data_IF_177222415220
#
_entry.id   IF_177222415220
#
_cell.length_a   1.000
_cell.length_b   1.000
_cell.length_c   1.000
_cell.angle_alpha   90.00
_cell.angle_beta   90.00
_cell.angle_gamma   90.00
#
_symmetry.space_group_name_H-M   'P 1'
#
loop_
_entity.id
_entity.type
_entity.pdbx_description
1 polymer ?
#
# COMPACT_ATOMS: atom_id res chain seq x y z
N UNK A 1 -7.82 -15.88 -16.79
CA UNK A 1 -6.55 -16.69 -16.64
C UNK A 1 -5.16 -15.80 -15.84
N UNK A 2 -4.88 -16.75 -14.59
CA UNK A 2 -4.17 -15.67 -13.35
C UNK A 2 -2.68 -15.74 -14.15
N UNK A 3 -2.86 -14.66 -13.89
CA UNK A 3 -0.96 -14.34 -13.80
C UNK A 3 -0.66 -13.25 -12.61
N UNK A 4 1.00 -14.07 -12.03
CA UNK A 4 1.24 -13.45 -11.01
C UNK A 4 2.99 -12.55 -11.57
N UNK A 5 3.24 -11.30 -10.83
CA UNK A 5 4.43 -10.72 -10.97
C UNK A 5 5.04 -10.45 -9.63
N UNK A 6 6.21 -10.01 -9.30
CA UNK A 6 6.42 -9.26 -8.00
C UNK A 6 7.83 -8.15 -8.58
N UNK A 7 6.99 -7.09 -7.58
CA UNK A 7 8.10 -5.64 -8.05
C UNK A 7 8.10 -5.58 -6.45
N UNK A 8 10.10 -5.47 -6.21
CA UNK A 8 10.40 -5.40 -4.78
C UNK A 8 11.82 -4.07 -4.71
N UNK A 9 12.43 -3.80 -4.08
CA UNK A 9 12.60 -2.37 -3.87
C UNK A 9 13.10 -2.19 -2.57
N UNK A 10 14.28 -1.16 -2.25
CA UNK A 10 15.00 -1.12 -1.09
C UNK A 10 14.01 0.23 -0.63
N UNK A 11 13.58 0.31 0.38
CA UNK A 11 12.98 2.02 1.22
C UNK A 11 14.13 2.15 2.24
N UNK A 12 14.53 3.38 2.06
CA UNK A 12 15.62 4.44 3.31
C UNK A 12 14.82 4.39 4.31
N UNK A 13 14.36 3.65 4.99
CA UNK A 13 14.13 3.99 6.40
C UNK A 13 13.37 2.77 6.89
N UNK A 14 13.74 2.72 8.78
CA UNK A 14 12.60 1.81 9.27
C UNK A 14 11.29 1.24 9.10
N UNK A 15 11.49 -0.06 9.05
CA UNK A 15 10.25 -0.77 8.74
C UNK A 15 8.76 -0.18 9.42
N UNK A 16 9.04 0.58 10.50
CA UNK A 16 8.03 1.43 11.73
C UNK A 16 7.37 2.11 11.14
N UNK A 17 8.29 3.31 10.50
CA UNK A 17 8.61 4.34 9.44
C UNK A 17 7.28 3.36 8.42
N UNK A 18 7.43 3.28 7.63
CA UNK A 18 7.20 1.94 6.34
C UNK A 18 5.40 1.71 6.26
N UNK A 19 5.43 1.07 7.40
CA UNK A 19 4.37 1.04 8.21
C UNK A 19 3.39 1.67 8.52
N UNK A 20 3.64 2.25 9.48
CA UNK A 20 2.61 4.15 9.31
C UNK A 20 2.58 4.69 8.26
N UNK A 21 2.91 4.93 7.60
CA UNK A 21 2.44 5.80 6.28
C UNK A 21 2.14 4.91 5.57
N UNK A 22 1.79 3.46 5.21
CA UNK A 22 0.81 2.50 4.59
C UNK A 22 -0.44 2.52 5.52
N UNK A 23 -0.68 3.18 6.47
CA UNK A 23 -1.64 3.11 7.56
C UNK A 23 -2.22 4.80 7.72
N UNK A 24 -1.61 5.75 7.00
CA UNK A 24 -1.82 6.91 7.16
C UNK A 24 -2.47 7.19 5.91
N UNK A 25 -4.27 7.11 6.19
CA UNK A 25 -4.74 6.94 5.43
C UNK A 25 -4.93 8.72 4.91
N UNK A 26 -4.38 9.71 5.50
CA UNK A 26 -4.65 11.40 4.61
C UNK A 26 -3.51 11.56 3.90
N UNK A 27 -2.85 10.69 3.87
CA UNK A 27 -1.41 10.82 2.52
C UNK A 27 -1.86 10.78 1.63
N UNK A 28 -2.92 9.34 1.22
CA UNK A 28 -3.58 9.63 0.12
C UNK A 28 -4.30 10.07 -0.84
N UNK A 29 -5.32 10.80 0.33
CA UNK A 29 -5.98 11.64 -0.08
C UNK A 29 -5.16 13.22 -0.53
N UNK A 30 -3.99 13.33 0.09
CA UNK A 30 -3.42 14.48 -0.82
C UNK A 30 -2.23 14.36 -1.29
N UNK A 31 -1.31 13.35 -1.22
CA UNK A 31 -0.16 12.99 -1.72
C UNK A 31 -0.72 12.04 -3.09
N UNK A 32 -1.88 11.86 -3.58
CA UNK A 32 -1.28 10.63 -4.18
C UNK A 32 -2.96 11.79 -5.36
N UNK A 33 -3.42 12.94 -4.85
CA UNK A 33 -3.79 13.80 -6.20
C UNK A 33 -3.66 13.71 -7.56
N UNK A 34 -2.24 13.53 -7.81
CA UNK A 34 -2.14 13.50 -9.14
C UNK A 34 -2.58 12.44 -10.22
N UNK A 35 -2.30 10.89 -9.32
CA UNK A 35 -2.66 10.03 -9.74
C UNK A 35 -4.81 9.26 -9.39
N UNK A 36 -4.95 9.59 -8.66
CA UNK A 36 -6.47 9.57 -7.77
C UNK A 36 -6.84 10.66 -7.52
N UNK A 37 -7.92 10.49 -8.46
CA UNK A 37 -8.71 11.84 -8.59
C UNK A 37 -9.97 11.77 -7.39
N UNK A 38 -9.87 10.79 -6.91
CA UNK A 38 -10.88 10.20 -6.08
C UNK A 38 -10.83 9.11 -4.81
N UNK A 39 -10.87 9.42 -3.47
CA UNK A 39 -10.35 8.16 -2.35
C UNK A 39 -11.49 8.40 -1.53
N UNK A 40 -11.94 7.57 -1.28
CA UNK A 40 -13.41 7.51 -0.77
C UNK A 40 -13.53 6.12 0.53
N UNK A 41 -12.91 6.84 1.89
CA UNK A 41 -12.79 5.21 3.22
C UNK A 41 -15.00 4.97 2.95
N UNK A 42 -15.29 3.88 2.81
CA UNK A 42 -16.46 3.36 2.58
C UNK A 42 -16.72 2.88 4.20
N UNK A 43 -15.91 2.21 4.47
CA UNK A 43 -15.91 1.25 6.08
C UNK A 43 -14.45 1.35 6.72
N UNK A 44 -14.57 1.06 7.74
CA UNK A 44 -13.69 1.07 8.74
C UNK A 44 -13.87 0.09 9.89
N UNK A 45 -13.27 -1.52 9.34
CA UNK A 45 -13.27 -2.49 11.03
C UNK A 45 -12.05 -2.24 11.50
N UNK A 46 -11.87 -1.66 12.58
CA UNK A 46 -10.76 -1.82 13.48
C UNK A 46 -10.32 -2.95 14.31
N UNK A 47 -11.49 -3.94 14.30
CA UNK A 47 -11.38 -4.91 15.01
C UNK A 47 -10.37 -6.31 13.76
N UNK A 48 -11.03 -6.18 12.62
CA UNK A 48 -10.50 -6.92 11.74
C UNK A 48 -9.57 -6.82 10.99
N UNK A 49 -9.33 -5.77 11.16
CA UNK A 49 -7.99 -4.61 10.68
C UNK A 49 -7.93 -4.67 9.19
N UNK A 50 -9.46 -4.15 8.56
CA UNK A 50 -9.95 -4.00 7.14
C UNK A 50 -10.76 -2.80 7.28
N UNK A 51 -10.13 -2.13 6.32
CA UNK A 51 -10.65 -1.03 5.54
C UNK A 51 -11.02 -0.87 3.66
N UNK A 52 -12.37 -0.94 3.64
CA UNK A 52 -12.97 -0.33 2.71
C UNK A 52 -13.07 0.90 1.80
N UNK A 53 -12.08 0.70 0.72
CA UNK A 53 -12.10 2.14 -0.58
C UNK A 53 -12.84 2.29 -1.71
N UNK A 54 -12.81 3.09 -1.95
CA UNK A 54 -13.42 3.47 -3.41
C UNK A 54 -12.28 4.14 -3.67
N UNK A 55 -11.50 4.19 -5.00
CA UNK A 55 -10.83 4.90 -5.56
C UNK A 55 -10.75 5.20 -6.95
N UNK A 56 -10.21 6.28 -7.47
CA UNK A 56 -10.21 6.18 -8.97
C UNK A 56 -8.69 6.65 -9.55
N UNK A 57 -8.34 6.65 -10.43
CA UNK A 57 -7.06 6.17 -11.03
C UNK A 57 -6.63 6.38 -12.14
N UNK A 58 -6.00 7.22 -13.01
CA UNK A 58 -5.55 7.08 -14.68
C UNK A 58 -4.46 5.93 -14.74
N UNK A 59 -5.29 5.09 -16.28
CA UNK A 59 -3.97 4.28 -16.56
C UNK A 59 -4.20 4.59 -18.25
N UNK A 60 -3.06 4.75 -18.67
CA UNK A 60 -3.32 5.12 -20.23
C UNK A 60 -3.80 6.35 -20.88
N UNK A 61 -4.19 7.52 -20.20
CA UNK A 61 -4.93 8.52 -20.40
C UNK A 61 -6.60 8.28 -20.08
N UNK A 62 -6.83 6.71 -19.84
CA UNK A 62 -8.15 6.35 -19.42
C UNK A 62 -8.56 6.46 -17.73
N UNK A 63 -9.67 7.11 -17.12
CA UNK A 63 -10.24 7.41 -15.82
C UNK A 63 -10.59 6.19 -15.41
N UNK A 64 -10.52 4.95 -14.75
CA UNK A 64 -10.77 3.46 -14.32
C UNK A 64 -10.43 3.75 -12.42
N UNK A 65 -11.55 3.19 -12.60
CA UNK A 65 -12.27 3.12 -10.83
C UNK A 65 -12.34 1.82 -10.57
N UNK A 66 -11.86 1.25 -8.77
CA UNK A 66 -12.15 0.45 -7.93
C UNK A 66 -12.56 0.34 -6.62
N UNK A 67 -13.07 -0.96 -6.19
CA UNK A 67 -13.84 -0.58 -5.23
C UNK A 67 -12.74 -1.90 -4.61
N UNK A 68 -11.97 -1.70 -3.53
CA UNK A 68 -11.14 -2.79 -2.94
C UNK A 68 -11.16 -2.98 -1.13
N UNK A 69 -10.92 -3.91 -0.76
CA UNK A 69 -10.68 -3.84 0.75
C UNK A 69 -9.12 -4.15 1.01
N UNK A 70 -8.77 -3.29 1.99
CA UNK A 70 -6.97 -3.54 2.56
C UNK A 70 -7.52 -3.78 3.62
N UNK A 71 -6.55 -4.92 4.37
CA UNK A 71 -6.21 -5.79 5.32
C UNK A 71 -4.74 -5.41 6.21
N UNK A 72 -5.03 -5.14 6.99
CA UNK A 72 -3.22 -5.41 7.75
C UNK A 72 -3.10 -6.51 8.42
N UNK A 73 -2.13 -6.95 8.00
CA UNK A 73 -1.85 -8.16 8.55
C UNK A 73 -0.45 -8.02 9.57
N UNK A 74 -0.70 -7.44 11.09
CA UNK A 74 0.39 -7.22 11.60
C UNK A 74 1.89 -8.52 11.72
N UNK A 75 3.31 -7.78 11.90
CA UNK A 75 3.80 -6.44 12.06
C UNK A 75 3.26 -5.54 10.80
N UNK A 76 3.40 -6.31 9.59
CA UNK A 76 4.46 -5.37 8.30
C UNK A 76 3.89 -5.92 7.19
N UNK A 77 2.63 -6.73 6.78
CA UNK A 77 1.81 -6.87 5.86
C UNK A 77 0.63 -6.11 5.37
N UNK A 78 0.34 -6.12 4.33
CA UNK A 78 -0.96 -5.53 3.27
C UNK A 78 -1.50 -6.69 2.80
N UNK A 79 -2.78 -6.85 2.47
CA UNK A 79 -3.41 -7.65 1.43
C UNK A 79 -4.71 -6.59 0.93
N UNK A 80 -4.80 -6.09 -0.11
CA UNK A 80 -5.76 -5.38 -0.95
C UNK A 80 -6.39 -6.56 -1.64
N UNK A 81 -7.91 -6.48 -1.87
CA UNK A 81 -8.54 -7.15 -2.89
C UNK A 81 -9.26 -6.61 -3.16
N UNK A 82 -9.87 -6.65 -4.97
CA UNK A 82 -10.93 -5.80 -5.62
C UNK A 82 -12.33 -6.65 -5.63
N UNK A 83 -13.58 -5.50 -4.36
CA UNK A 83 -13.93 -6.64 -4.01
C UNK A 83 -15.18 -6.33 -5.36
N UNK A 84 -15.81 -5.37 -5.36
CA UNK A 84 -17.02 -4.61 -6.35
C UNK A 84 -16.12 -4.04 -7.15
N UNK A 85 -17.76 -3.64 -8.31
CA UNK A 85 -17.00 -3.04 -9.43
C UNK A 85 -17.03 -1.45 -8.63
N UNK A 86 -16.38 -0.30 -9.65
CA UNK A 86 -16.78 1.12 -9.21
C UNK A 86 -17.97 1.63 -9.66
N UNK A 87 -19.13 2.21 -8.68
CA UNK A 87 -20.35 2.69 -9.42
C UNK A 87 -20.30 3.52 -10.08
N UNK A 88 -21.67 3.77 -10.77
CA UNK A 88 -21.61 5.00 -11.92
C UNK A 88 -20.87 4.33 -13.37
N UNK A 89 -20.84 5.44 -14.17
CA UNK A 89 -20.24 5.77 -15.70
C UNK A 89 -18.70 4.82 -15.72
N UNK A 90 -17.93 5.37 -14.96
CA UNK A 90 -16.57 5.36 -15.05
C UNK A 90 -16.04 3.40 -14.89
N UNK A 91 -15.77 3.44 -15.90
CA UNK A 91 -14.72 1.85 -16.15
C UNK A 91 -14.27 1.26 -14.78
N UNK A 92 -14.79 0.59 -14.72
CA UNK A 92 -14.55 -0.45 -13.20
C UNK A 92 -13.37 -1.73 -14.07
N UNK A 93 -12.33 -1.81 -13.11
CA UNK A 93 -11.00 -2.57 -13.19
C UNK A 93 -11.77 -4.10 -12.75
N UNK A 94 -12.68 -4.06 -11.58
CA UNK A 94 -13.31 -5.29 -11.82
C UNK A 94 -14.12 -6.34 -12.72
N UNK A 95 -14.50 -5.64 -13.76
CA UNK A 95 -15.03 -5.73 -14.80
C UNK A 95 -14.37 -6.16 -16.03
N UNK A 96 -12.50 -5.77 -15.80
CA UNK A 96 -11.63 -5.93 -17.17
C UNK A 96 -10.18 -7.14 -16.30
N UNK A 97 -10.29 -7.21 -14.80
CA UNK A 97 -9.56 -7.97 -14.07
C UNK A 97 -9.57 -7.90 -13.06
N UNK A 98 -9.89 -9.03 -12.40
CA UNK A 98 -9.54 -8.94 -11.03
C UNK A 98 -8.30 -8.77 -10.19
N UNK A 99 -7.93 -8.16 -9.31
CA UNK A 99 -6.82 -7.62 -8.87
C UNK A 99 -6.30 -8.43 -7.10
N UNK A 100 -5.31 -8.95 -6.88
CA UNK A 100 -4.85 -9.06 -5.38
C UNK A 100 -3.35 -8.41 -5.44
N UNK A 101 -3.22 -7.92 -4.13
CA UNK A 101 -1.90 -7.41 -3.98
C UNK A 101 -1.79 -7.78 -2.61
N UNK A 102 0.13 -8.38 -2.35
CA UNK A 102 -0.10 -8.65 -0.93
C UNK A 102 1.63 -7.69 -1.08
N UNK A 103 1.61 -6.82 0.25
CA UNK A 103 2.66 -6.09 0.27
C UNK A 103 3.42 -6.78 1.20
N UNK A 104 4.79 -6.63 1.97
CA UNK A 104 5.52 -7.30 2.55
C UNK A 104 6.65 -6.47 2.81
N UNK A 105 6.51 -5.98 4.32
CA UNK A 105 8.17 -4.90 4.53
C UNK A 105 8.77 -6.02 5.90
N UNK A 106 9.92 -6.01 5.10
CA UNK A 106 10.99 -6.78 6.26
C UNK A 106 11.90 -5.87 6.55
N UNK A 107 12.48 -5.59 7.20
CA UNK A 107 13.49 -4.83 7.79
C UNK A 107 14.93 -5.69 7.43
N UNK A 108 15.72 -4.47 7.03
CA UNK A 108 16.93 -4.71 6.44
C UNK A 108 18.13 -4.04 7.97
N UNK A 109 18.26 -5.01 8.74
CA UNK A 109 18.71 -4.29 10.45
C UNK A 109 20.01 -3.52 10.04
N UNK A 110 21.18 -4.21 9.32
CA UNK A 110 22.38 -3.47 9.11
C UNK A 110 22.38 -2.58 8.55
N UNK A 111 21.48 -2.10 7.83
CA UNK A 111 21.34 -0.59 6.97
C UNK A 111 19.95 0.75 7.67
N UNK A 112 19.76 -0.05 8.54
CA UNK A 112 18.00 0.29 9.47
C UNK A 112 17.48 0.79 8.38
N UNK A 113 17.00 -0.17 6.97
CA UNK A 113 16.28 0.36 5.99
C UNK A 113 15.45 -0.91 6.10
N UNK A 114 14.36 -0.81 4.90
CA UNK A 114 13.19 -1.90 4.36
C UNK A 114 13.23 -2.63 3.16
N UNK A 115 13.01 -3.84 3.17
CA UNK A 115 12.42 -4.40 1.45
C UNK A 115 11.48 -4.80 1.57
N UNK A 116 10.71 -4.12 0.64
CA UNK A 116 9.38 -3.92 0.27
C UNK A 116 9.04 -5.25 -1.02
N UNK A 117 8.19 -5.85 -0.62
CA UNK A 117 8.47 -7.09 -1.61
C UNK A 117 6.49 -6.80 -2.10
N UNK A 118 6.10 -6.58 -3.22
CA UNK A 118 4.98 -6.21 -3.67
C UNK A 118 4.61 -7.73 -4.80
N UNK A 119 3.51 -8.24 -4.15
CA UNK A 119 3.19 -9.47 -5.31
C UNK A 119 1.83 -9.20 -5.44
N UNK A 120 1.84 -9.66 -6.82
CA UNK A 120 0.44 -8.94 -7.71
C UNK A 120 0.42 -9.98 -8.53
N UNK A 121 -1.32 -10.65 -7.99
CA UNK A 121 -1.95 -11.41 -8.77
C UNK A 121 -3.34 -10.59 -9.76
N UNK A 122 -3.19 -11.07 -10.79
CA UNK A 122 -3.91 -10.81 -11.73
C UNK A 122 -5.18 -11.65 -12.36
N UNK A 123 -6.22 -11.80 -12.30
CA UNK A 123 -7.23 -12.72 -13.17
C UNK A 123 -7.78 -12.04 -14.19
N UNK A 124 -6.85 -11.98 -15.35
CA UNK A 124 -6.74 -11.92 -16.93
C UNK A 124 -7.79 -12.92 -17.55
N UNK A 125 -8.73 -11.79 -18.19
CA UNK A 125 -9.49 -13.04 -19.54
C UNK A 125 -8.75 -12.91 -20.33
N UNK A 126 -8.88 -13.94 -21.11
CA UNK A 126 -8.47 -14.75 -22.57
C UNK A 126 -7.53 -13.47 -23.48
N UNK A 127 -8.38 -12.25 -24.16
CA UNK A 127 -8.40 -11.74 -24.51
C UNK A 127 -6.98 -10.72 -24.03
N UNK A 128 -6.81 -10.17 -22.98
CA UNK A 128 -6.09 -9.83 -22.47
C UNK A 128 -4.51 -10.72 -21.95
N UNK A 129 -4.44 -11.49 -22.20
CA UNK A 129 -3.42 -12.77 -22.00
C UNK A 129 -2.12 -12.44 -22.68
N UNK A 130 -2.60 -12.06 -24.26
CA UNK A 130 -1.23 -12.00 -25.30
C UNK A 130 -0.78 -10.59 -24.57
N UNK A 131 -1.33 -9.36 -24.09
CA UNK A 131 -1.14 -8.38 -23.61
C UNK A 131 -0.53 -8.16 -21.93
N UNK A 132 -0.30 -9.84 -21.12
CA UNK A 132 -0.11 -9.29 -19.52
C UNK A 132 1.49 -8.86 -19.36
N UNK A 133 2.23 -8.98 -20.40
CA UNK A 133 3.90 -8.87 -19.78
C UNK A 133 3.97 -6.75 -20.46
N UNK A 134 2.58 -6.25 -21.25
CA UNK A 134 2.65 -5.30 -21.54
C UNK A 134 1.97 -4.19 -20.10
N UNK A 135 0.74 -5.01 -19.75
CA UNK A 135 0.00 -4.61 -18.34
C UNK A 135 1.49 -4.60 -17.37
N UNK A 136 1.59 -5.73 -16.71
CA UNK A 136 2.93 -6.03 -16.13
C UNK A 136 3.95 -4.66 -15.67
N UNK A 137 4.04 -4.45 -17.27
CA UNK A 137 5.11 -3.33 -16.80
C UNK A 137 4.28 -1.86 -17.22
N UNK A 138 3.52 -1.80 -17.13
CA UNK A 138 2.56 -0.53 -16.84
C UNK A 138 2.27 -0.63 -15.65
N UNK A 139 1.72 -1.40 -14.70
CA UNK A 139 1.28 -1.47 -13.43
C UNK A 139 2.75 -1.45 -12.25
N UNK A 140 3.74 -2.11 -12.90
CA UNK A 140 4.88 -2.37 -12.13
C UNK A 140 5.20 0.10 -12.33
N UNK A 141 5.43 -0.04 -13.47
CA UNK A 141 5.72 1.88 -13.81
C UNK A 141 4.97 2.45 -12.83
N UNK A 142 3.56 2.27 -12.88
CA UNK A 142 2.47 3.28 -12.14
C UNK A 142 3.02 2.83 -10.57
N UNK A 143 3.25 2.09 -10.39
CA UNK A 143 3.76 1.68 -8.73
C UNK A 143 4.76 2.02 -8.64
N UNK A 144 6.35 2.39 -8.93
CA UNK A 144 7.03 2.85 -9.07
C UNK A 144 7.02 4.37 -8.60
N UNK A 145 6.61 5.04 -9.78
CA UNK A 145 6.13 6.41 -9.93
C UNK A 145 4.96 7.06 -8.49
N UNK A 146 4.01 5.91 -7.81
CA UNK A 146 3.41 6.51 -7.05
C UNK A 146 4.38 6.27 -5.47
N UNK A 147 5.09 5.31 -5.22
CA UNK A 147 5.99 4.90 -4.19
C UNK A 147 7.21 5.73 -4.04
N UNK A 148 7.86 6.47 -5.12
CA UNK A 148 8.63 7.79 -5.49
C UNK A 148 8.35 8.83 -4.09
N UNK A 149 6.67 9.00 -4.34
CA UNK A 149 6.18 10.52 -3.55
C UNK A 149 6.25 9.56 -2.23
N UNK A 150 5.89 8.52 -2.15
CA UNK A 150 5.76 7.97 -0.63
C UNK A 150 7.40 7.91 0.28
N UNK A 151 8.06 7.52 -0.97
CA UNK A 151 9.87 7.14 -0.15
C UNK A 151 9.93 8.94 -0.17
N UNK A 152 10.23 9.97 -0.67
CA UNK A 152 10.35 11.32 -0.75
C UNK A 152 9.04 11.90 0.88
N UNK A 153 7.94 11.28 1.14
CA UNK A 153 7.64 11.29 2.51
C UNK A 153 8.44 11.06 3.46
N UNK A 154 7.91 9.93 3.24
CA UNK A 154 8.82 8.88 4.24
C UNK A 154 10.47 9.64 4.77
N UNK A 155 10.78 9.56 3.66
CA UNK A 155 12.40 10.07 3.83
C UNK A 155 12.24 11.40 5.12
N UNK A 156 11.16 12.40 4.73
CA UNK A 156 11.33 13.58 5.39
C UNK A 156 10.97 13.83 6.54
N UNK A 157 9.64 13.10 7.14
CA UNK A 157 9.60 12.52 8.18
C UNK A 157 10.34 11.58 8.90
N UNK A 158 11.10 10.85 8.21
CA UNK A 158 12.46 10.11 9.14
C UNK A 158 13.56 11.17 9.43
N UNK A 159 13.83 12.36 8.60
CA UNK A 159 14.72 13.42 8.87
C UNK A 159 14.12 14.05 9.89
N UNK A 160 12.95 14.30 9.80
CA UNK A 160 12.04 15.57 11.55
C UNK A 160 11.90 14.47 12.62
N UNK A 161 11.74 12.93 12.53
CA UNK A 161 11.79 12.68 14.20
C UNK A 161 12.96 11.55 14.17
N UNK A 162 13.68 11.44 13.78
CA UNK A 162 15.04 10.60 13.54
C UNK A 162 14.88 8.93 13.33
N UNK A 163 15.71 8.36 13.04
CA UNK A 163 15.88 6.77 12.65
C UNK A 163 15.43 6.06 13.68
N UNK A 164 16.05 6.71 14.81
CA UNK A 164 16.21 5.69 15.79
C UNK A 164 14.81 5.52 16.42
N UNK A 165 14.19 6.59 16.46
CA UNK A 165 13.15 6.92 17.46
C UNK A 165 12.05 6.61 17.10
N UNK A 166 11.44 5.17 16.72
CA UNK A 166 10.32 4.91 15.79
C UNK A 166 8.60 5.61 16.54
N UNK A 167 9.07 5.47 17.69
CA UNK A 167 7.52 6.36 18.76
C UNK A 167 7.62 7.83 18.65
N UNK A 168 8.40 8.47 18.45
CA UNK A 168 8.43 9.76 18.40
C UNK A 168 7.56 10.06 16.47
N UNK A 169 7.41 8.97 15.97
CA UNK A 169 6.71 9.55 14.46
C UNK A 169 5.05 8.95 14.62
N UNK A 170 4.57 8.71 15.55
CA UNK A 170 2.78 8.44 16.30
C UNK A 170 2.97 9.75 17.23
N UNK A 171 2.74 11.04 16.75
CA UNK A 171 2.56 11.87 17.70
C UNK A 171 0.97 11.90 17.97
N UNK A 172 0.12 12.54 18.82
CA UNK A 172 -0.80 11.85 19.53
C UNK A 172 -2.21 12.58 17.88
N UNK A 173 -1.93 13.57 16.99
CA UNK A 173 -2.18 14.16 16.49
C UNK A 173 -2.33 13.83 14.95
N UNK A 174 -1.71 12.74 14.86
CA UNK A 174 -1.86 12.15 13.90
C UNK A 174 -2.60 10.93 13.50
N UNK A 175 -3.42 10.81 12.74
CA UNK A 175 -4.36 9.57 12.22
C UNK A 175 -4.04 8.61 11.36
N UNK A 176 -3.31 7.32 11.91
CA UNK A 176 -3.14 5.90 11.43
C UNK A 176 -4.03 5.18 12.13
N UNK A 177 -4.54 4.32 10.66
CA UNK A 177 -5.41 3.24 11.28
C UNK A 177 -4.87 2.51 11.43
N UNK A 178 -5.46 1.12 12.27
CA UNK A 178 -5.63 0.55 13.38
C UNK A 178 -4.30 0.35 14.55
N UNK A 179 -4.07 2.09 14.85
CA UNK A 179 -2.77 2.27 15.56
C UNK A 179 -2.82 1.24 16.86
N UNK A 180 -3.93 0.84 17.29
CA UNK A 180 -3.71 0.10 18.73
C UNK A 180 -2.74 -1.19 18.40
N UNK A 181 -3.21 -1.79 16.98
CA UNK A 181 -2.17 -3.03 16.35
C UNK A 181 -0.84 -2.67 15.83
N UNK A 182 -0.91 -1.44 15.43
CA UNK A 182 0.65 -1.30 15.03
C UNK A 182 1.51 -0.91 16.26
N UNK A 183 1.03 0.15 17.36
CA UNK A 183 1.92 -0.04 18.77
C UNK A 183 2.02 -1.15 19.14
N UNK A 184 1.24 -2.39 19.53
CA UNK A 184 2.14 -3.47 20.14
C UNK A 184 2.65 -4.08 19.34
N UNK A 185 3.31 -3.76 17.78
CA UNK A 185 4.63 -3.88 17.59
C UNK A 185 5.55 -3.56 17.04
N UNK A 186 5.23 -1.88 17.21
CA UNK A 186 5.88 -0.51 16.67
C UNK A 186 6.03 0.11 17.68
N UNK A 187 5.42 0.23 19.06
CA UNK A 187 5.31 1.07 19.92
C UNK A 187 6.76 0.90 21.00
N UNK A 188 6.72 1.92 22.12
CA UNK A 188 7.56 1.72 22.92
C UNK A 188 7.83 0.57 23.64
N UNK A 189 7.21 0.05 23.77
CA UNK A 189 6.96 -0.86 24.37
C UNK A 189 6.91 -2.46 23.41
N UNK A 190 7.43 -2.51 22.40
CA UNK A 190 7.34 -3.43 21.54
C UNK A 190 8.46 -4.24 21.70
N UNK A 191 8.45 -5.30 21.35
CA UNK A 191 9.70 -6.67 21.07
C UNK A 191 10.43 -6.34 20.03
N UNK A 192 11.33 -6.33 19.69
CA UNK A 192 12.24 -6.68 18.27
C UNK A 192 11.56 -7.02 17.32
N UNK A 193 11.14 -6.94 16.31
CA UNK A 193 10.78 -8.25 14.91
C UNK A 193 11.74 -9.11 14.74
N UNK A 194 11.53 -10.06 15.28
CA UNK A 194 12.06 -11.66 14.45
C UNK A 194 12.09 -11.83 13.27
N UNK A 195 13.49 -11.41 12.52
CA UNK A 195 13.52 -11.45 11.05
C UNK A 195 13.22 -12.85 10.71
N UNK A 196 12.24 -12.49 9.04
CA UNK A 196 11.53 -13.77 8.88
C UNK A 196 13.01 -14.80 7.94
N UNK A 197 12.90 -16.18 8.55
CA UNK A 197 13.94 -16.65 8.27
C UNK A 197 14.06 -17.71 6.92
#
# INVERSE_FOLDING_TARGET
MKYRFTVEYEIDCPVAIAVAVYLDAEHYVFLHRKYSDTYEVLSYEPETCKIFIRESWELFGLRIGQTCMTEYVPPAEFLNYDIEPYPGWLPSVHHVMKTRTRVVYTEIPERNSTWSRLEIDLDLPFWLWPFRRFIERAITRLKVEKDEQDIDMIRRRAALFGRENNSIYLADHQFILHKDQYLKHFGPNSKPLTPLA
#
